data_IF_150432284725
#
_entry.id   IF_150432284725
#
_cell.length_a   1.000
_cell.length_b   1.000
_cell.length_c   1.000
_cell.angle_alpha   90.00
_cell.angle_beta   90.00
_cell.angle_gamma   90.00
#
_symmetry.space_group_name_H-M   'P 1'
#
loop_
_entity.id
_entity.type
_entity.pdbx_description
1 polymer ?
#
# COMPACT_ATOMS: atom_id res chain seq x y z
N UNK A 1 -4.10 -26.26 5.54
CA UNK A 1 -2.65 -25.67 6.47
C UNK A 1 -2.96 -24.09 6.19
N UNK A 2 -2.74 -23.81 7.71
CA UNK A 2 -2.58 -22.18 7.45
C UNK A 2 -1.51 -21.30 8.15
N UNK A 3 -1.00 -20.36 8.03
CA UNK A 3 0.06 -19.23 8.46
C UNK A 3 -0.53 -17.90 8.91
N UNK A 4 -0.70 -17.45 9.67
CA UNK A 4 -0.52 -16.18 10.59
C UNK A 4 0.47 -15.47 11.12
N UNK A 5 0.57 -13.96 10.71
CA UNK A 5 1.65 -13.08 10.94
C UNK A 5 1.05 -11.72 11.28
N UNK A 6 1.35 -11.25 12.78
CA UNK A 6 0.77 -9.78 12.71
C UNK A 6 2.31 -9.10 12.93
N UNK A 7 2.63 -7.85 12.40
CA UNK A 7 3.60 -7.34 13.31
C UNK A 7 3.00 -5.64 13.59
N UNK A 8 3.59 -5.31 14.72
CA UNK A 8 3.96 -4.09 15.24
C UNK A 8 4.78 -3.57 15.48
N UNK A 9 5.38 -2.58 14.57
CA UNK A 9 6.20 -1.84 14.46
C UNK A 9 6.52 -0.53 15.07
N UNK A 10 7.02 0.33 14.74
CA UNK A 10 7.97 1.87 14.79
C UNK A 10 9.06 1.78 14.53
N UNK A 11 9.48 2.26 13.32
CA UNK A 11 10.46 2.54 12.57
C UNK A 11 11.29 4.00 12.66
N UNK A 12 12.18 4.24 12.73
CA UNK A 12 12.51 5.50 13.68
C UNK A 12 14.12 5.50 12.60
N UNK A 13 14.53 7.08 11.84
CA UNK A 13 15.42 6.86 10.94
C UNK A 13 16.19 8.07 11.39
N UNK A 14 17.18 8.49 10.89
CA UNK A 14 17.96 10.03 10.78
C UNK A 14 18.94 9.86 9.39
N UNK A 15 18.59 9.23 8.41
CA UNK A 15 19.02 9.31 7.11
C UNK A 15 18.65 9.68 6.24
N UNK A 16 18.62 10.19 5.10
CA UNK A 16 17.98 10.35 3.99
C UNK A 16 17.06 8.64 3.34
N UNK A 17 16.58 8.59 2.57
CA UNK A 17 15.70 7.33 2.08
C UNK A 17 16.91 7.58 0.99
N UNK A 18 18.03 6.04 1.18
CA UNK A 18 18.58 5.73 0.16
C UNK A 18 18.82 5.18 -1.59
N UNK A 19 17.70 5.06 -1.41
CA UNK A 19 16.76 4.71 -3.00
C UNK A 19 15.84 5.89 -3.36
N UNK A 20 15.93 7.04 -3.08
CA UNK A 20 15.24 8.41 -3.28
C UNK A 20 16.08 9.07 -3.83
N UNK A 21 16.61 8.83 -5.18
CA UNK A 21 17.29 9.62 -6.14
C UNK A 21 15.78 10.78 -6.22
N UNK A 22 16.40 11.66 -5.70
CA UNK A 22 14.96 13.24 -5.30
C UNK A 22 15.40 14.05 -4.63
N UNK A 23 14.59 15.45 -4.50
CA UNK A 23 14.47 16.35 -3.37
C UNK A 23 14.18 16.27 -2.25
N UNK A 24 13.38 14.96 -1.76
CA UNK A 24 12.92 14.51 -0.99
C UNK A 24 13.74 13.78 -0.27
N UNK A 25 14.93 13.54 -0.16
CA UNK A 25 15.93 13.00 0.46
C UNK A 25 16.79 13.23 0.71
N UNK A 26 17.19 14.91 1.11
CA UNK A 26 18.22 15.71 1.68
C UNK A 26 17.90 16.05 2.95
N UNK A 27 18.65 16.40 3.80
CA UNK A 27 18.50 17.06 5.03
C UNK A 27 18.31 18.04 5.00
N UNK A 28 16.83 18.11 5.69
CA UNK A 28 16.53 20.07 5.89
C UNK A 28 17.33 20.94 6.30
N UNK A 29 18.59 20.73 7.40
CA UNK A 29 19.39 21.67 7.96
C UNK A 29 20.83 20.95 8.16
N UNK A 30 21.84 20.98 7.22
CA UNK A 30 22.93 20.45 6.98
C UNK A 30 24.00 20.16 8.15
N UNK A 31 23.54 21.64 9.09
CA UNK A 31 24.13 21.97 10.44
C UNK A 31 23.58 21.57 11.73
N UNK A 32 22.66 20.75 11.63
CA UNK A 32 21.65 19.81 12.84
C UNK A 32 21.39 18.86 11.91
N UNK A 33 21.98 17.52 12.54
CA UNK A 33 21.68 16.36 11.65
C UNK A 33 20.52 15.70 12.59
N UNK A 34 20.45 15.95 14.21
CA UNK A 34 19.67 15.26 14.74
C UNK A 34 18.30 16.33 14.68
N UNK A 35 17.82 16.84 14.24
CA UNK A 35 16.55 16.98 13.30
C UNK A 35 16.12 16.55 12.75
N UNK A 36 17.21 15.93 11.92
CA UNK A 36 16.05 14.82 10.95
C UNK A 36 16.01 13.33 11.38
N UNK A 37 16.00 13.25 13.05
CA UNK A 37 15.41 12.09 13.38
C UNK A 37 13.89 12.00 13.53
N UNK A 38 13.42 10.87 12.71
CA UNK A 38 11.72 10.84 12.77
C UNK A 38 11.08 9.47 11.91
N UNK A 39 9.96 9.78 12.23
CA UNK A 39 9.73 8.03 11.51
C UNK A 39 10.21 7.96 10.15
N UNK A 40 10.48 6.39 9.71
CA UNK A 40 11.19 5.78 8.81
C UNK A 40 9.73 6.20 7.65
N UNK A 41 10.63 6.60 6.03
CA UNK A 41 9.18 6.15 5.03
C UNK A 41 9.05 5.04 4.68
N UNK A 42 9.35 3.65 5.42
CA UNK A 42 8.99 2.47 5.77
C UNK A 42 8.47 1.73 7.15
N UNK A 43 8.04 3.32 7.61
CA UNK A 43 7.44 3.24 8.79
C UNK A 43 6.11 2.21 8.25
N UNK A 44 5.34 1.32 8.81
CA UNK A 44 3.80 0.71 9.00
C UNK A 44 3.54 0.14 10.42
N UNK A 45 2.95 0.62 10.96
CA UNK A 45 2.28 0.72 12.40
C UNK A 45 1.87 -1.06 12.49
N UNK A 46 1.16 -1.46 11.85
CA UNK A 46 0.64 -2.57 11.74
C UNK A 46 0.58 -2.86 10.66
N UNK A 47 1.12 -4.59 10.62
CA UNK A 47 0.87 -5.60 9.06
C UNK A 47 0.66 -6.34 10.00
N UNK A 48 -0.64 -7.07 8.84
CA UNK A 48 -1.42 -8.34 9.32
C UNK A 48 -1.35 -9.25 7.95
N UNK A 49 -0.82 -10.22 8.29
CA UNK A 49 -0.86 -11.65 6.78
C UNK A 49 -1.55 -12.50 7.57
N UNK A 50 -2.30 -13.54 6.65
CA UNK A 50 -3.05 -14.85 6.79
C UNK A 50 -3.27 -15.10 5.85
N UNK A 51 -2.38 -16.60 5.65
CA UNK A 51 -2.73 -17.16 4.19
C UNK A 51 -3.35 -18.38 4.72
N UNK A 52 -3.85 -19.11 3.74
CA UNK A 52 -4.47 -20.73 4.13
C UNK A 52 -4.57 -21.42 2.71
N UNK A 53 -4.46 -22.60 3.07
CA UNK A 53 -5.07 -23.77 2.31
C UNK A 53 -5.77 -24.37 2.43
N UNK A 54 -6.92 -24.94 1.72
CA UNK A 54 -8.20 -26.00 1.89
C UNK A 54 -8.25 -27.04 1.25
N UNK A 55 -7.91 -28.02 1.30
CA UNK A 55 -8.26 -29.32 0.83
C UNK A 55 -9.18 -30.26 1.26
N UNK A 56 -10.55 -30.36 1.00
CA UNK A 56 -11.53 -30.81 1.06
C UNK A 56 -11.15 -32.19 1.25
N UNK A 57 -11.53 -33.32 2.11
CA UNK A 57 -11.72 -35.05 2.24
C UNK A 57 -12.23 -35.39 0.77
N UNK A 58 -11.88 -36.26 0.36
CA UNK A 58 -12.61 -36.92 -0.64
C UNK A 58 -13.60 -37.46 -0.26
N UNK A 59 -14.80 -37.36 -0.89
CA UNK A 59 -16.70 -37.34 -0.85
C UNK A 59 -17.09 -38.87 -1.81
N UNK A 60 -17.25 -39.66 -1.02
CA UNK A 60 -17.52 -41.40 -1.47
C UNK A 60 -19.24 -40.81 -1.87
N UNK A 61 -19.25 -40.97 -3.43
CA UNK A 61 -20.92 -40.48 -3.78
C UNK A 61 -21.17 -42.06 -4.46
N UNK A 62 -22.86 -42.61 -4.21
CA UNK A 62 -22.89 -43.57 -4.96
C UNK A 62 -22.47 -43.44 -6.33
N UNK A 63 -22.71 -42.53 -6.82
CA UNK A 63 -22.36 -42.12 -8.49
C UNK A 63 -20.59 -41.84 -8.78
N UNK A 64 -20.50 -42.47 -9.84
CA UNK A 64 -18.60 -42.33 -10.36
C UNK A 64 -18.91 -41.11 -10.25
N UNK A 65 -19.28 -40.36 -11.34
CA UNK A 65 -19.18 -39.36 -12.29
C UNK A 65 -19.35 -38.07 -11.03
N UNK A 66 -20.07 -38.19 -10.15
CA UNK A 66 -20.18 -37.68 -8.86
C UNK A 66 -19.23 -37.15 -8.36
N UNK A 67 -18.74 -38.01 -8.02
CA UNK A 67 -17.13 -38.20 -7.02
C UNK A 67 -15.99 -37.68 -8.26
N UNK A 68 -15.96 -37.43 -9.19
CA UNK A 68 -15.12 -36.89 -10.22
C UNK A 68 -15.51 -35.13 -10.01
N UNK A 69 -16.91 -34.95 -10.17
CA UNK A 69 -16.98 -33.57 -9.96
C UNK A 69 -16.84 -32.85 -8.46
N UNK A 70 -16.97 -33.13 -7.72
CA UNK A 70 -17.06 -32.51 -6.27
C UNK A 70 -15.50 -32.57 -5.48
N UNK A 71 -14.76 -33.70 -6.22
CA UNK A 71 -13.32 -33.88 -5.28
C UNK A 71 -12.51 -33.26 -6.15
N UNK A 72 -11.27 -33.42 -5.56
CA UNK A 72 -10.06 -32.84 -6.45
C UNK A 72 -9.77 -30.75 -6.49
N UNK A 73 -11.01 -30.37 -5.48
CA UNK A 73 -10.72 -28.84 -5.07
C UNK A 73 -9.66 -28.28 -4.41
N UNK A 74 -9.01 -27.62 -4.34
CA UNK A 74 -7.84 -26.56 -3.35
C UNK A 74 -8.36 -25.31 -3.26
N UNK A 75 -8.72 -25.07 -2.54
CA UNK A 75 -9.59 -23.62 -2.27
C UNK A 75 -8.23 -22.54 -0.98
N UNK A 76 -7.26 -21.23 -1.66
CA UNK A 76 -6.20 -21.01 -1.16
C UNK A 76 -6.39 -19.32 -0.88
N UNK A 77 -6.93 -18.96 0.13
CA UNK A 77 -6.58 -17.26 0.62
C UNK A 77 -5.11 -17.05 0.85
N UNK A 78 -5.01 -15.20 0.38
CA UNK A 78 -4.00 -14.51 1.55
C UNK A 78 -5.14 -13.59 1.36
N UNK A 79 -4.88 -13.48 2.74
CA UNK A 79 -5.51 -11.70 3.33
C UNK A 79 -4.79 -11.04 4.07
N UNK A 80 -4.28 -9.76 3.81
CA UNK A 80 -3.06 -8.79 3.70
C UNK A 80 -3.94 -7.66 4.29
N UNK A 81 -3.62 -6.59 5.23
CA UNK A 81 -3.92 -5.68 6.01
C UNK A 81 -2.37 -5.08 6.25
N UNK A 82 -2.59 -3.27 6.06
CA UNK A 82 -1.27 -2.93 6.35
C UNK A 82 -1.87 -1.71 6.93
N UNK A 83 -1.57 -1.04 7.85
CA UNK A 83 -1.88 0.66 8.44
C UNK A 83 -1.33 1.46 7.61
N UNK A 84 -2.05 2.81 7.21
CA UNK A 84 -1.15 3.97 6.34
C UNK A 84 0.41 3.88 6.41
N UNK A 85 1.13 4.02 5.35
CA UNK A 85 2.55 4.08 5.27
C UNK A 85 2.79 6.11 5.71
N UNK A 86 4.08 6.67 5.96
CA UNK A 86 4.38 7.38 6.10
C UNK A 86 4.65 7.92 5.29
N UNK A 87 4.66 9.52 5.24
CA UNK A 87 4.16 10.44 4.27
C UNK A 87 5.36 11.36 4.45
N UNK A 88 5.87 12.32 3.66
CA UNK A 88 6.79 13.49 3.83
C UNK A 88 6.33 14.51 2.99
N UNK A 89 5.96 15.96 3.65
CA UNK A 89 5.71 16.90 2.47
C UNK A 89 6.78 17.90 2.80
N UNK A 90 7.52 17.89 0.96
CA UNK A 90 7.80 19.17 1.48
C UNK A 90 7.74 20.28 -0.14
N UNK A 91 8.41 21.40 0.66
CA UNK A 91 7.84 22.84 0.06
C UNK A 91 8.40 22.97 -0.32
N UNK A 92 8.61 24.01 -2.08
CA UNK A 92 9.56 24.88 -2.52
C UNK A 92 9.65 25.76 -1.85
N UNK A 93 11.25 26.12 -2.30
CA UNK A 93 11.82 27.58 -1.76
C UNK A 93 13.09 27.10 -1.00
N UNK A 94 13.52 28.41 -0.30
CA UNK A 94 14.37 28.40 0.76
C UNK A 94 14.06 28.84 1.61
N UNK A 95 12.70 28.69 2.44
CA UNK A 95 12.59 29.71 4.02
C UNK A 95 13.70 29.35 5.23
N UNK A 96 14.32 28.32 5.43
CA UNK A 96 15.15 28.32 6.43
C UNK A 96 17.18 29.31 6.21
N UNK A 97 16.93 29.58 4.81
CA UNK A 97 18.13 30.04 3.78
C UNK A 97 18.86 29.47 4.41
N UNK A 98 19.29 28.51 3.68
CA UNK A 98 20.53 27.55 3.85
C UNK A 98 20.90 27.26 2.59
N UNK A 99 20.09 27.68 1.05
CA UNK A 99 20.84 27.63 0.18
C UNK A 99 20.37 26.23 -0.48
N UNK A 100 19.62 25.22 -0.23
CA UNK A 100 18.69 24.61 -1.04
C UNK A 100 17.31 24.65 -0.90
N UNK A 101 17.03 24.94 -2.29
CA UNK A 101 14.85 24.87 -2.25
C UNK A 101 14.61 23.95 -2.52
N UNK A 102 14.51 22.58 -1.87
CA UNK A 102 14.11 21.69 -2.24
C UNK A 102 13.90 20.71 -0.90
N UNK A 103 14.83 21.25 0.42
CA UNK A 103 14.82 19.95 1.12
C UNK A 103 13.80 20.56 2.68
N UNK A 104 13.09 21.84 2.50
CA UNK A 104 12.60 22.36 3.43
C UNK A 104 11.31 21.70 3.69
N UNK A 105 11.02 21.24 4.72
CA UNK A 105 9.60 20.04 5.13
C UNK A 105 8.08 21.31 5.34
N UNK A 106 7.04 20.71 5.10
CA UNK A 106 6.56 21.48 6.21
C UNK A 106 5.43 21.42 7.12
N UNK A 107 6.54 20.06 7.89
CA UNK A 107 6.62 20.23 9.34
C UNK A 107 7.98 19.91 9.62
N UNK A 108 8.39 19.94 11.02
CA UNK A 108 9.67 20.05 11.78
C UNK A 108 9.85 18.36 11.72
N UNK A 109 8.80 17.78 11.72
CA UNK A 109 9.47 16.10 11.49
C UNK A 109 9.34 15.87 9.81
N UNK A 110 10.47 14.55 9.88
CA UNK A 110 10.58 14.18 8.64
C UNK A 110 9.23 13.06 8.82
N UNK A 111 8.41 12.95 7.19
CA UNK A 111 7.87 11.97 7.58
C UNK A 111 6.40 11.55 8.46
N UNK A 112 6.02 12.84 8.93
CA UNK A 112 5.36 13.55 9.71
C UNK A 112 3.56 12.98 9.11
N UNK A 113 3.56 12.43 8.46
CA UNK A 113 1.65 11.94 7.71
C UNK A 113 1.66 10.83 7.49
N UNK A 114 0.75 10.39 7.60
CA UNK A 114 0.39 8.83 7.74
C UNK A 114 -0.75 8.66 6.08
N UNK A 115 -0.64 8.01 5.25
CA UNK A 115 -1.54 7.98 3.95
C UNK A 115 -2.74 6.96 4.84
N UNK A 116 -3.27 6.23 3.42
CA UNK A 116 -4.54 5.12 3.97
C UNK A 116 -4.23 4.07 4.06
N UNK A 117 -5.03 2.98 4.92
CA UNK A 117 -4.71 1.83 5.09
C UNK A 117 -5.04 0.83 4.15
N UNK A 118 -4.27 -0.06 3.83
CA UNK A 118 -4.56 -0.96 2.77
C UNK A 118 -5.47 -2.41 3.47
N UNK A 119 -6.11 -2.60 2.72
CA UNK A 119 -6.84 -3.97 2.76
C UNK A 119 -6.94 -5.16 1.70
N UNK A 120 -6.43 -6.43 1.51
CA UNK A 120 -7.17 -7.23 0.33
C UNK A 120 -7.29 -8.21 0.75
N UNK A 121 -8.46 -9.13 0.28
CA UNK A 121 -8.33 -10.47 0.51
C UNK A 121 -8.55 -10.87 -0.89
N UNK A 122 -7.24 -12.17 -1.45
CA UNK A 122 -7.19 -12.33 -2.60
C UNK A 122 -7.58 -14.19 -2.51
N UNK A 123 -8.10 -14.58 -3.72
CA UNK A 123 -8.51 -16.41 -3.55
C UNK A 123 -8.14 -17.17 -4.73
N UNK A 124 -7.73 -18.53 -4.64
CA UNK A 124 -7.62 -19.08 -5.70
C UNK A 124 -8.31 -20.41 -5.41
N UNK A 125 -9.07 -21.00 -6.21
CA UNK A 125 -9.48 -22.25 -6.59
C UNK A 125 -8.86 -22.65 -7.52
N UNK A 126 -8.23 -24.23 -6.75
CA UNK A 126 -7.86 -24.72 -8.40
C UNK A 126 -8.44 -26.33 -7.85
N UNK A 127 -8.58 -26.81 -9.51
CA UNK A 127 -8.94 -28.14 -9.84
C UNK A 127 -8.15 -28.87 -10.15
N UNK A 128 -7.93 -30.08 -9.66
CA UNK A 128 -6.61 -31.41 -10.35
C UNK A 128 -7.47 -31.79 -11.33
N UNK A 129 -7.31 -32.26 -12.55
CA UNK A 129 -7.76 -33.18 -13.33
C UNK A 129 -6.54 -33.93 -13.93
N UNK A 130 -6.81 -35.51 -13.48
CA UNK A 130 -6.04 -36.47 -14.23
C UNK A 130 -7.01 -37.03 -15.48
N UNK A 131 -6.34 -36.36 -16.74
CA UNK A 131 -6.32 -36.84 -18.18
C UNK A 131 -5.92 -38.48 -18.66
N UNK A 132 -4.31 -38.55 -17.90
CA UNK A 132 -4.38 -39.98 -18.06
C UNK A 132 -3.04 -40.10 -16.67
N UNK A 133 -2.19 -41.45 -17.25
CA UNK A 133 -1.31 -41.52 -15.87
C UNK A 133 0.02 -40.84 -16.27
N UNK A 134 -0.25 -40.25 -17.29
CA UNK A 134 1.17 -39.14 -17.79
C UNK A 134 0.62 -37.53 -17.74
N UNK A 135 -0.38 -37.71 -17.77
CA UNK A 135 -1.26 -36.20 -18.18
C UNK A 135 -1.85 -35.81 -17.05
N UNK A 136 -1.69 -34.47 -16.39
CA UNK A 136 -2.51 -33.97 -15.62
C UNK A 136 -3.05 -32.08 -16.45
N UNK A 137 -4.27 -32.15 -15.79
CA UNK A 137 -4.65 -30.69 -15.86
C UNK A 137 -5.38 -29.68 -14.99
N UNK A 138 -4.37 -29.12 -15.01
CA UNK A 138 -4.88 -27.77 -13.93
C UNK A 138 -5.69 -26.48 -13.76
N UNK A 139 -6.95 -26.58 -13.79
CA UNK A 139 -8.03 -25.66 -13.91
C UNK A 139 -7.56 -24.54 -12.44
N UNK A 140 -7.04 -23.60 -12.95
CA UNK A 140 -7.21 -22.41 -11.94
C UNK A 140 -7.79 -21.30 -11.98
N UNK A 141 -8.99 -20.52 -11.12
CA UNK A 141 -9.62 -19.64 -11.15
C UNK A 141 -8.57 -18.59 -10.06
N UNK A 142 -8.54 -17.68 -10.19
CA UNK A 142 -8.09 -16.59 -8.83
C UNK A 142 -8.72 -14.94 -8.96
N UNK A 143 -9.13 -14.72 -7.49
CA UNK A 143 -9.55 -13.44 -7.38
C UNK A 143 -8.89 -12.71 -6.47
N UNK A 144 -8.02 -11.62 -7.22
CA UNK A 144 -7.23 -10.39 -6.26
C UNK A 144 -8.62 -9.27 -6.08
N UNK A 145 -8.35 -9.05 -4.50
CA UNK A 145 -8.94 -8.18 -3.91
C UNK A 145 -10.55 -8.98 -3.99
N UNK A 146 -10.83 -9.58 -3.53
CA UNK A 146 -12.30 -10.40 -4.01
C UNK A 146 -13.72 -9.61 -3.10
N UNK A 147 -13.30 -9.22 -2.44
CA UNK A 147 -14.17 -8.30 -1.51
C UNK A 147 -14.35 -7.14 -2.25
N UNK A 148 -13.76 -6.71 -2.90
CA UNK A 148 -13.39 -5.44 -4.10
C UNK A 148 -13.97 -3.95 -3.18
N UNK A 149 -13.07 -4.07 -2.11
CA UNK A 149 -12.70 -3.02 -1.47
C UNK A 149 -11.83 -1.81 -2.24
N UNK A 150 -12.52 -0.30 -2.04
CA UNK A 150 -11.83 0.42 -2.78
C UNK A 150 -10.48 0.65 -1.86
N UNK A 151 -9.39 0.34 -2.09
CA UNK A 151 -8.28 0.81 -1.05
C UNK A 151 -8.03 1.90 -1.86
N UNK A 152 -8.30 3.24 -1.12
CA UNK A 152 -7.49 3.94 -1.31
C UNK A 152 -6.13 5.08 -1.47
N UNK A 153 -5.95 5.87 -2.08
CA UNK A 153 -4.02 6.23 -2.02
C UNK A 153 -3.88 7.73 -1.76
N UNK A 154 -3.06 8.37 -1.09
CA UNK A 154 -3.06 9.61 -0.87
C UNK A 154 -1.89 10.11 -1.50
N UNK A 155 -1.35 11.13 -2.32
CA UNK A 155 -1.06 11.21 -3.21
C UNK A 155 -0.25 12.94 -2.79
N UNK A 156 0.96 12.72 -2.30
CA UNK A 156 1.90 14.21 -2.00
C UNK A 156 3.14 14.26 -2.92
N UNK A 157 3.07 15.49 -3.46
CA UNK A 157 4.19 16.10 -4.00
C UNK A 157 5.38 16.91 -3.58
N UNK A 158 6.38 17.00 -4.03
CA UNK A 158 7.30 17.76 -2.61
C UNK A 158 6.74 19.59 -3.01
N UNK A 159 6.07 19.93 -4.05
CA UNK A 159 5.97 20.87 -3.87
C UNK A 159 4.28 21.60 -3.61
N UNK A 160 3.36 20.47 -3.12
CA UNK A 160 2.10 20.54 -3.09
C UNK A 160 1.80 19.21 -3.15
N UNK A 161 0.08 19.31 -3.40
CA UNK A 161 -0.97 17.48 -3.36
C UNK A 161 -1.59 18.06 -4.12
N UNK A 162 -2.61 16.68 -4.34
CA UNK A 162 -3.71 16.80 -5.85
C UNK A 162 -4.72 16.82 -4.99
N UNK A 163 -5.82 17.51 -5.03
CA UNK A 163 -7.02 17.73 -4.50
C UNK A 163 -7.78 16.49 -5.15
N UNK A 164 -8.85 16.70 -4.94
CA UNK A 164 -10.04 15.45 -5.09
C UNK A 164 -10.33 15.46 -6.38
N UNK A 165 -10.59 16.63 -7.19
CA UNK A 165 -11.10 16.93 -8.54
C UNK A 165 -9.03 16.73 -9.14
N UNK A 166 -8.70 16.26 -9.08
CA UNK A 166 -7.07 16.20 -9.44
C UNK A 166 -6.22 17.35 -9.97
N UNK A 167 -6.66 18.61 -9.55
CA UNK A 167 -6.22 19.96 -9.69
C UNK A 167 -4.76 20.15 -8.67
N UNK A 168 -3.20 20.04 -9.13
CA UNK A 168 -2.50 20.60 -7.90
C UNK A 168 -2.68 21.62 -7.35
N UNK A 169 -2.60 21.76 -5.84
CA UNK A 169 -2.54 22.83 -5.09
C UNK A 169 -1.27 23.03 -4.54
N UNK A 170 -0.88 23.71 -4.74
CA UNK A 170 0.91 24.04 -4.02
C UNK A 170 0.70 24.66 -2.44
N UNK A 171 2.09 24.31 -1.62
CA UNK A 171 1.95 24.69 -0.71
C UNK A 171 2.27 26.40 -0.10
N UNK A 172 1.35 26.95 0.12
CA UNK A 172 1.51 28.28 0.45
C UNK A 172 1.88 28.96 1.70
N UNK A 173 2.68 30.15 2.31
CA UNK A 173 2.89 30.63 2.74
C UNK A 173 1.65 32.11 2.94
N UNK A 174 0.92 32.41 2.19
CA UNK A 174 0.01 33.58 2.16
C UNK A 174 -0.93 32.89 1.58
N UNK A 175 -1.96 31.99 2.07
CA UNK A 175 -3.03 31.47 1.52
C UNK A 175 -4.05 32.37 1.67
N UNK A 176 -4.56 32.58 0.36
CA UNK A 176 -5.80 33.77 -0.01
C UNK A 176 -7.03 32.62 -0.66
N UNK A 177 -7.69 32.47 0.60
CA UNK A 177 -9.12 31.48 -0.01
C UNK A 177 -9.00 30.46 0.39
N UNK A 178 -7.87 29.51 1.47
CA UNK A 178 -7.76 28.61 2.07
C UNK A 178 -8.13 28.30 3.68
N UNK A 179 -8.97 27.69 3.78
CA UNK A 179 -9.25 27.08 5.03
C UNK A 179 -8.52 26.13 5.35
N UNK A 180 -7.13 26.03 5.87
CA UNK A 180 -6.95 24.72 6.36
C UNK A 180 -6.01 24.78 7.70
N UNK A 181 -5.15 23.93 8.18
CA UNK A 181 -4.28 23.95 9.01
C UNK A 181 -3.00 24.63 8.58
N UNK A 182 -2.64 25.72 9.70
CA UNK A 182 -0.95 26.06 9.76
C UNK A 182 -0.16 24.92 10.11
N UNK A 183 1.05 25.24 9.70
CA UNK A 183 2.84 24.30 10.04
C UNK A 183 3.37 24.93 10.50
N UNK A 184 4.48 24.64 11.13
CA UNK A 184 5.78 25.94 10.91
C UNK A 184 6.20 26.90 9.73
N UNK A 185 6.54 27.67 9.94
CA UNK A 185 6.68 28.62 8.80
C UNK A 185 5.61 29.49 8.32
N UNK A 186 4.48 28.86 8.99
CA UNK A 186 3.28 29.62 8.71
C UNK A 186 2.55 28.74 7.11
N UNK A 187 2.95 27.98 6.96
CA UNK A 187 2.28 27.67 5.98
C UNK A 187 1.13 26.66 6.32
N UNK A 188 0.01 27.22 5.16
CA UNK A 188 -1.25 27.01 5.43
C UNK A 188 -1.51 25.48 4.12
N UNK A 189 -2.00 24.59 4.52
CA UNK A 189 -2.55 23.94 3.26
C UNK A 189 -4.47 23.88 3.49
N UNK A 190 -4.52 23.28 2.11
CA UNK A 190 -6.29 22.85 1.84
C UNK A 190 -7.24 22.02 3.06
N UNK A 191 -7.89 22.13 2.04
CA UNK A 191 -8.65 21.28 3.73
C UNK A 191 -8.87 19.90 3.19
N UNK A 192 -8.45 19.85 1.60
CA UNK A 192 -8.79 18.40 0.89
C UNK A 192 -7.00 17.40 1.35
N UNK A 193 -5.78 18.37 1.83
CA UNK A 193 -4.85 18.04 2.10
C UNK A 193 -4.99 16.59 2.98
N UNK A 194 -4.42 15.53 2.70
CA UNK A 194 -4.66 13.50 2.77
C UNK A 194 -5.86 13.43 2.39
N UNK A 195 -6.40 14.07 1.78
CA UNK A 195 -7.41 13.14 1.16
C UNK A 195 -7.01 12.09 0.23
N UNK A 196 -7.46 11.08 -0.14
CA UNK A 196 -7.59 9.84 -1.08
C UNK A 196 -7.70 10.32 -2.33
N UNK A 197 -6.89 11.13 -3.43
CA UNK A 197 -7.12 11.03 -4.98
C UNK A 197 -6.67 10.30 -5.71
N UNK A 198 -6.45 9.15 -5.49
CA UNK A 198 -6.06 7.85 -6.50
C UNK A 198 -6.82 6.30 -5.18
N UNK A 199 -6.54 5.15 -6.18
CA UNK A 199 -7.05 3.78 -5.49
C UNK A 199 -5.79 2.52 -5.63
N UNK A 200 -5.41 1.99 -5.47
CA UNK A 200 -4.98 0.48 -6.09
C UNK A 200 -6.24 0.11 -6.97
N UNK A 201 -5.85 -1.32 -7.38
CA UNK A 201 -6.48 -2.05 -8.55
C UNK A 201 -8.15 -2.75 -7.80
N UNK A 202 -8.74 -2.71 -8.29
CA UNK A 202 -9.72 -3.28 -7.95
C UNK A 202 -9.99 -4.71 -7.95
N UNK A 203 -10.87 -5.34 -7.84
CA UNK A 203 -11.02 -6.85 -8.11
C UNK A 203 -10.74 -7.33 -9.40
N UNK A 204 -10.01 -7.78 -9.87
CA UNK A 204 -9.12 -9.06 -10.62
C UNK A 204 -9.49 -10.31 -10.91
N UNK A 205 -10.08 -10.93 -12.05
CA UNK A 205 -10.37 -11.99 -11.92
C UNK A 205 -9.42 -13.13 -12.96
N UNK A 206 -9.04 -13.85 -13.01
CA UNK A 206 -7.77 -14.29 -13.99
C UNK A 206 -8.37 -16.01 -14.10
N UNK A 207 -8.36 -16.91 -14.87
CA UNK A 207 -8.30 -17.64 -15.63
C UNK A 207 -7.50 -18.75 -16.04
N UNK A 208 -6.66 -19.37 -15.59
CA UNK A 208 -5.26 -20.17 -16.52
C UNK A 208 -5.67 -21.78 -16.32
N UNK A 209 -5.23 -22.49 -17.18
CA UNK A 209 -4.83 -23.60 -17.34
C UNK A 209 -3.40 -24.47 -17.11
N UNK A 210 -3.03 -25.28 -16.58
CA UNK A 210 -1.65 -25.83 -16.38
C UNK A 210 -2.03 -27.20 -16.93
N UNK A 211 -1.34 -27.61 -17.92
CA UNK A 211 -0.99 -28.94 -18.61
C UNK A 211 0.64 -29.20 -17.79
N UNK A 212 0.35 -30.58 -16.60
CA UNK A 212 1.48 -31.28 -16.58
C UNK A 212 1.40 -32.45 -17.38
N UNK A 213 2.94 -32.62 -18.18
CA UNK A 213 2.64 -33.73 -18.61
C UNK A 213 4.20 -34.67 -18.36
#
# INVERSE_FOLDING_TARGET
YFRVGYTLSKALDDGPDALVVGRSGNVQNSYDANAERGFSADDQRHRFTAAWVAEPRKFELSQSWLNGLVNHWKLSSIVTFGSGRRLNATIAGDPNQDGNTYNDRLTNSRNAFTGTDYFSTDLRLTRNLKLSDRVKLDLLIESFNVTNRTNKRVEISDDGFFNSAGQFVAYSTNPVGMNGKYYPGQYQVNETFLEPTNAYAPRQIQIALRLNF
#
